data_IF_589551411133
#
_entry.id   IF_589551411133
#
_cell.length_a   1.000
_cell.length_b   1.000
_cell.length_c   1.000
_cell.angle_alpha   90.00
_cell.angle_beta   90.00
_cell.angle_gamma   90.00
#
_symmetry.space_group_name_H-M   'P 1'
#
loop_
_entity.id
_entity.type
_entity.pdbx_description
1 polymer ?
#
# COMPACT_ATOMS: atom_id res chain seq x y z
N UNK A 1 0.33 -6.28 -38.86
CA UNK A 1 -0.58 -7.13 -37.96
C UNK A 1 0.17 -7.89 -37.25
N UNK A 2 1.11 -8.81 -37.63
CA UNK A 2 1.57 -9.79 -36.94
C UNK A 2 2.35 -8.94 -35.16
N UNK A 3 3.24 -8.52 -36.06
CA UNK A 3 4.54 -7.72 -35.00
C UNK A 3 3.26 -6.74 -33.43
N UNK A 4 2.21 -6.22 -33.93
CA UNK A 4 1.50 -5.65 -33.22
C UNK A 4 0.83 -6.25 -32.16
N UNK A 5 0.40 -7.86 -32.80
CA UNK A 5 -0.28 -8.59 -32.02
C UNK A 5 0.88 -9.29 -30.95
N UNK A 6 2.17 -9.96 -31.80
CA UNK A 6 3.32 -10.71 -30.86
C UNK A 6 3.61 -9.77 -29.47
N UNK A 7 3.75 -8.25 -29.67
CA UNK A 7 3.85 -6.85 -28.97
C UNK A 7 3.07 -6.99 -27.81
N UNK A 8 1.83 -7.09 -27.91
CA UNK A 8 0.77 -7.02 -27.24
C UNK A 8 0.39 -8.31 -26.69
N UNK A 9 0.99 -9.15 -27.15
CA UNK A 9 1.22 -10.86 -26.39
C UNK A 9 1.87 -10.90 -25.00
N UNK A 10 3.20 -10.22 -25.47
CA UNK A 10 4.25 -9.99 -24.66
C UNK A 10 4.22 -8.85 -23.82
N UNK A 11 3.04 -7.80 -23.74
CA UNK A 11 2.72 -7.19 -22.37
C UNK A 11 1.85 -7.66 -21.65
N UNK A 12 1.02 -8.48 -22.47
CA UNK A 12 -0.31 -9.31 -21.11
C UNK A 12 0.81 -10.06 -20.52
N UNK A 13 1.64 -10.86 -20.99
CA UNK A 13 2.37 -12.28 -20.30
C UNK A 13 3.65 -11.17 -19.15
N UNK A 14 4.26 -9.85 -19.37
CA UNK A 14 4.63 -9.75 -18.50
C UNK A 14 4.08 -9.32 -17.31
N UNK A 15 2.29 -8.82 -17.30
CA UNK A 15 1.25 -8.42 -16.36
C UNK A 15 1.37 -9.65 -15.44
N UNK A 16 1.33 -10.96 -15.72
CA UNK A 16 0.87 -12.16 -14.82
C UNK A 16 2.13 -12.49 -13.75
N UNK A 17 3.13 -11.66 -13.55
CA UNK A 17 4.15 -12.27 -12.37
C UNK A 17 4.41 -11.74 -11.12
N UNK A 18 3.42 -11.63 -10.51
CA UNK A 18 3.55 -10.88 -9.28
C UNK A 18 2.49 -11.35 -8.27
N UNK A 19 1.27 -12.02 -8.60
CA UNK A 19 0.26 -12.72 -7.51
C UNK A 19 1.33 -13.46 -6.49
N UNK A 20 2.59 -13.08 -5.97
CA UNK A 20 2.90 -13.95 -4.74
C UNK A 20 1.94 -13.84 -3.82
N UNK A 21 1.34 -14.64 -3.55
CA UNK A 21 -0.31 -14.61 -2.59
C UNK A 21 0.51 -13.31 -1.33
N UNK A 22 -0.30 -13.03 -0.66
CA UNK A 22 -0.62 -12.69 0.45
C UNK A 22 0.07 -13.57 2.24
N UNK A 23 1.01 -13.88 1.83
CA UNK A 23 1.41 -15.29 2.57
C UNK A 23 1.86 -15.55 3.94
N UNK A 24 2.18 -16.25 5.15
CA UNK A 24 2.13 -16.36 6.11
C UNK A 24 3.65 -15.19 6.94
N UNK A 25 4.08 -14.65 6.13
CA UNK A 25 5.81 -13.62 6.00
C UNK A 25 5.13 -12.45 6.02
N UNK A 26 3.78 -11.60 5.87
CA UNK A 26 3.65 -11.14 6.12
C UNK A 26 2.80 -10.41 7.77
N UNK A 27 2.77 -11.70 8.37
CA UNK A 27 2.87 -11.73 9.98
C UNK A 27 4.07 -11.84 10.39
N UNK A 28 4.10 -10.83 11.31
CA UNK A 28 5.79 -10.33 11.78
C UNK A 28 5.84 -10.38 13.85
N UNK A 29 6.59 -10.94 14.68
CA UNK A 29 6.77 -10.48 15.80
C UNK A 29 7.02 -9.34 16.00
N UNK A 30 6.43 -8.47 16.20
CA UNK A 30 5.94 -7.01 16.60
C UNK A 30 6.32 -6.53 18.12
N UNK A 31 6.27 -6.84 19.06
CA UNK A 31 6.88 -6.39 20.63
C UNK A 31 6.04 -7.84 21.15
N UNK A 32 7.38 -7.79 22.48
CA UNK A 32 7.43 -8.76 23.66
C UNK A 32 7.55 -8.03 24.92
N UNK A 33 7.05 -9.02 25.93
CA UNK A 33 7.41 -8.06 27.18
C UNK A 33 7.36 -9.55 27.74
N UNK A 34 8.17 -9.39 28.58
CA UNK A 34 8.89 -10.77 29.60
C UNK A 34 8.63 -11.01 30.77
N UNK A 35 8.46 -10.00 31.57
CA UNK A 35 7.86 -9.72 33.15
C UNK A 35 7.17 -8.61 33.23
N UNK A 36 5.85 -8.53 33.36
CA UNK A 36 4.62 -7.28 32.87
C UNK A 36 4.05 -7.56 34.80
N UNK A 37 4.27 -6.16 35.14
CA UNK A 37 3.56 -6.12 36.63
C UNK A 37 2.78 -5.21 36.42
N UNK A 38 3.10 -4.14 35.22
CA UNK A 38 2.42 -2.85 35.45
C UNK A 38 1.24 -2.61 33.66
N UNK A 39 1.49 -3.55 33.08
CA UNK A 39 1.17 -3.00 31.43
C UNK A 39 -0.14 -3.77 31.53
N UNK A 40 -0.53 -4.29 30.52
CA UNK A 40 -2.10 -5.35 30.32
C UNK A 40 -2.37 -6.16 31.41
N UNK A 41 -3.69 -6.50 31.23
CA UNK A 41 -4.04 -7.21 32.07
C UNK A 41 -4.54 -8.37 30.88
N UNK A 42 -4.80 -9.81 31.05
CA UNK A 42 -5.58 -11.05 30.53
C UNK A 42 -6.81 -10.40 31.06
N UNK A 43 -7.84 -11.67 30.42
CA UNK A 43 -9.52 -11.44 30.39
C UNK A 43 -9.68 -11.77 32.49
N UNK A 44 -8.36 -12.39 33.34
CA UNK A 44 -8.98 -12.92 34.34
C UNK A 44 -8.58 -11.68 35.05
N UNK A 45 -7.89 -11.04 34.71
CA UNK A 45 -7.08 -9.59 35.21
C UNK A 45 -5.62 -10.00 35.65
N UNK A 46 -4.95 -10.96 34.68
CA UNK A 46 -3.71 -11.16 35.57
C UNK A 46 -2.77 -10.93 35.07
N UNK A 47 -1.96 -10.17 35.11
CA UNK A 47 -0.59 -9.79 34.60
C UNK A 47 0.69 -10.78 33.92
N UNK A 48 0.30 -11.18 32.84
CA UNK A 48 1.20 -12.18 32.01
C UNK A 48 1.66 -12.03 30.81
N UNK A 49 3.49 -12.61 30.86
CA UNK A 49 4.26 -11.79 29.97
C UNK A 49 3.27 -12.35 28.79
N UNK A 50 3.67 -11.41 27.61
CA UNK A 50 2.59 -11.64 26.36
C UNK A 50 3.69 -10.70 25.04
N UNK A 51 3.47 -11.97 23.86
CA UNK A 51 3.84 -11.43 22.42
C UNK A 51 2.87 -10.60 21.41
N UNK A 52 3.43 -9.76 21.25
CA UNK A 52 2.30 -9.21 20.01
C UNK A 52 2.95 -9.37 18.50
N UNK A 53 1.84 -10.27 17.65
CA UNK A 53 2.11 -10.11 16.50
C UNK A 53 1.63 -9.31 15.68
N UNK A 54 2.12 -8.52 14.19
CA UNK A 54 1.49 -7.50 13.32
C UNK A 54 1.18 -8.29 12.18
N UNK A 55 0.24 -8.12 11.21
CA UNK A 55 0.03 -8.38 9.83
C UNK A 55 0.65 -7.00 9.37
N UNK A 56 1.47 -7.20 8.60
CA UNK A 56 1.91 -5.87 7.41
C UNK A 56 1.22 -5.99 6.25
N UNK A 57 0.13 -6.49 6.38
CA UNK A 57 -0.67 -6.77 4.76
C UNK A 57 -1.56 -5.88 5.37
N UNK A 58 -2.64 -6.09 4.04
CA UNK A 58 -3.22 -5.01 3.93
C UNK A 58 -4.74 -6.04 3.87
N UNK A 59 -4.64 -7.51 3.61
CA UNK A 59 -5.90 -8.79 4.08
C UNK A 59 -5.60 -9.10 5.10
N UNK A 60 -6.82 -9.37 4.81
CA UNK A 60 -6.44 -10.63 6.80
C UNK A 60 -6.08 -11.87 6.51
N UNK A 61 -5.16 -12.12 6.99
CA UNK A 61 -4.74 -13.35 7.49
C UNK A 61 -4.83 -14.24 8.72
N UNK A 62 -5.01 -15.81 8.50
CA UNK A 62 -5.39 -16.74 9.80
C UNK A 62 -3.69 -17.40 10.17
N UNK A 63 -3.72 -17.37 11.42
CA UNK A 63 -2.45 -17.64 12.32
C UNK A 63 -2.65 -18.52 12.82
N UNK A 64 -3.74 -19.40 12.58
CA UNK A 64 -4.29 -20.77 13.90
C UNK A 64 -3.23 -21.91 13.20
N UNK A 65 -2.74 -22.53 13.82
CA UNK A 65 -2.03 -23.62 13.95
C UNK A 65 -0.75 -23.12 13.56
N UNK A 66 0.17 -21.67 13.24
CA UNK A 66 1.15 -21.78 13.29
C UNK A 66 1.55 -21.72 14.60
N UNK A 67 3.43 -21.84 14.77
CA UNK A 67 3.86 -22.30 15.82
C UNK A 67 4.97 -20.99 16.32
N UNK A 68 4.70 -21.13 18.12
CA UNK A 68 6.08 -20.49 18.60
C UNK A 68 6.86 -21.01 19.20
N UNK A 69 8.23 -21.01 19.63
CA UNK A 69 9.12 -21.59 20.18
C UNK A 69 9.98 -20.45 21.06
N UNK A 70 10.90 -21.03 22.20
CA UNK A 70 12.13 -20.71 22.60
C UNK A 70 12.89 -21.19 21.91
N UNK A 71 13.14 -22.92 21.73
CA UNK A 71 14.38 -23.14 21.70
C UNK A 71 14.97 -23.40 20.41
N UNK A 72 15.96 -23.26 20.31
CA UNK A 72 17.02 -23.10 18.63
C UNK A 72 17.15 -24.05 18.67
N UNK A 73 17.45 -25.50 18.85
CA UNK A 73 17.50 -26.79 18.74
C UNK A 73 16.39 -26.66 17.13
N UNK A 74 15.21 -25.96 17.14
CA UNK A 74 14.64 -26.54 16.20
C UNK A 74 15.07 -25.79 14.65
N UNK A 75 16.02 -24.74 14.51
CA UNK A 75 16.96 -24.60 13.77
C UNK A 75 17.78 -25.52 13.50
N UNK A 76 18.23 -26.47 13.96
CA UNK A 76 18.94 -27.96 12.85
C UNK A 76 18.17 -28.41 11.27
N UNK A 77 18.45 -27.88 10.57
CA UNK A 77 17.91 -28.27 9.10
C UNK A 77 17.90 -30.03 8.76
N UNK A 78 18.65 -30.90 9.78
CA UNK A 78 18.07 -32.46 9.89
C UNK A 78 17.27 -33.10 10.60
N UNK A 79 16.77 -32.32 11.57
CA UNK A 79 15.83 -32.52 12.76
C UNK A 79 14.20 -32.69 11.74
N UNK A 80 13.54 -33.48 12.03
CA UNK A 80 12.56 -34.30 11.71
C UNK A 80 11.26 -33.44 11.88
N UNK A 81 10.74 -33.04 11.16
CA UNK A 81 8.95 -32.66 11.64
C UNK A 81 8.23 -32.64 12.66
N UNK A 82 8.39 -34.23 13.20
CA UNK A 82 7.31 -34.51 13.82
C UNK A 82 8.27 -34.11 15.50
N UNK A 83 9.59 -34.10 15.51
CA UNK A 83 10.46 -34.13 16.94
C UNK A 83 10.81 -32.60 16.94
N UNK A 84 10.36 -31.66 15.32
CA UNK A 84 10.43 -30.00 15.51
C UNK A 84 9.47 -29.80 16.49
N UNK A 85 7.83 -30.17 15.99
CA UNK A 85 6.81 -30.05 16.72
C UNK A 85 6.52 -30.10 17.91
N UNK A 86 7.32 -31.09 18.92
CA UNK A 86 6.92 -31.48 20.07
C UNK A 86 8.08 -30.21 20.65
N UNK A 87 8.76 -29.53 20.49
CA UNK A 87 9.01 -28.22 21.09
C UNK A 87 8.50 -27.38 20.28
N UNK A 88 8.13 -26.75 19.96
CA UNK A 88 7.20 -25.99 19.23
C UNK A 88 5.33 -25.64 20.25
N UNK A 89 5.14 -24.23 20.30
CA UNK A 89 3.64 -24.19 21.05
C UNK A 89 2.66 -23.65 19.94
N UNK A 90 1.68 -24.81 19.50
CA UNK A 90 0.89 -24.23 18.51
C UNK A 90 0.08 -23.50 19.02
N UNK A 91 0.22 -22.17 18.02
CA UNK A 91 -1.62 -21.33 18.21
C UNK A 91 -3.44 -22.10 18.11
N UNK A 92 -3.85 -22.12 19.29
CA UNK A 92 -5.07 -22.80 19.01
C UNK A 92 -6.22 -22.36 18.11
N UNK A 93 -7.14 -23.40 17.44
CA UNK A 93 -7.84 -22.90 16.65
C UNK A 93 -9.09 -22.81 17.43
N UNK A 94 -10.21 -22.54 16.66
CA UNK A 94 -11.82 -22.32 17.12
C UNK A 94 -11.65 -20.23 18.29
N UNK A 95 -10.33 -19.53 17.91
CA UNK A 95 -10.89 -18.05 17.61
C UNK A 95 -11.11 -17.30 16.98
N UNK A 96 -12.21 -16.68 16.56
CA UNK A 96 -11.96 -15.81 15.15
C UNK A 96 -10.75 -14.62 15.42
N UNK A 97 -10.41 -14.49 16.40
CA UNK A 97 -9.43 -12.99 16.97
C UNK A 97 -7.48 -13.67 16.31
N UNK A 98 -8.15 -14.86 16.27
CA UNK A 98 -6.36 -15.61 15.11
C UNK A 98 -7.00 -14.76 14.10
N UNK A 99 -7.51 -14.35 13.05
CA UNK A 99 -8.09 -13.62 12.00
C UNK A 99 -7.04 -12.04 12.12
N UNK A 100 -6.21 -12.19 11.36
CA UNK A 100 -5.49 -10.72 12.43
C UNK A 100 -5.53 -9.74 10.95
N UNK A 101 -6.80 -8.95 11.17
CA UNK A 101 -7.39 -7.92 9.92
C UNK A 101 -5.85 -7.26 8.99
N UNK A 102 -5.69 -6.71 8.54
CA UNK A 102 -4.47 -6.07 7.67
C UNK A 102 -4.29 -4.36 8.52
N UNK A 103 -2.89 -4.63 8.64
CA UNK A 103 -1.97 -3.56 9.33
C UNK A 103 -3.17 -3.78 10.53
N UNK A 104 -3.44 -4.77 11.43
CA UNK A 104 -3.78 -4.86 12.66
C UNK A 104 -2.68 -5.79 13.61
N UNK A 105 -2.90 -5.71 14.85
CA UNK A 105 -2.19 -6.31 15.85
C UNK A 105 -2.99 -7.68 16.64
N UNK A 106 -2.07 -8.25 17.03
CA UNK A 106 -2.95 -9.45 18.38
C UNK A 106 -1.97 -9.75 19.24
N UNK A 107 -2.34 -9.41 20.47
CA UNK A 107 -1.32 -10.24 21.57
C UNK A 107 -1.35 -11.34 21.84
N UNK A 108 -0.94 -11.94 22.43
CA UNK A 108 -0.93 -13.51 22.81
C UNK A 108 0.02 -13.67 24.22
N UNK A 109 -0.96 -13.91 25.44
CA UNK A 109 -0.43 -14.09 26.57
C UNK A 109 0.30 -15.31 27.13
N UNK A 110 1.06 -15.28 27.47
CA UNK A 110 2.44 -16.48 27.52
C UNK A 110 2.93 -16.76 28.87
N UNK A 111 1.30 -17.66 29.45
CA UNK A 111 1.00 -18.13 30.86
C UNK A 111 1.12 -19.97 31.05
N UNK A 112 1.57 -20.57 29.81
CA UNK A 112 1.31 -22.10 30.27
C UNK A 112 -0.13 -22.90 30.47
N UNK A 113 -1.00 -21.76 30.31
CA UNK A 113 -2.47 -21.77 30.33
C UNK A 113 -3.38 -21.86 29.82
N UNK A 114 -3.59 -22.86 28.16
CA UNK A 114 -3.85 -22.69 27.42
C UNK A 114 -5.50 -23.06 27.57
N UNK A 115 -5.87 -23.28 29.19
CA UNK A 115 -7.43 -23.49 29.43
C UNK A 115 -8.18 -22.15 29.54
N UNK A 116 -7.39 -21.31 29.89
CA UNK A 116 -7.78 -20.00 29.79
C UNK A 116 -8.62 -19.35 28.62
N UNK A 117 -7.89 -19.93 27.85
CA UNK A 117 -8.53 -19.38 26.24
C UNK A 117 -7.42 -19.25 25.13
N UNK A 118 -7.80 -19.28 23.57
CA UNK A 118 -7.20 -19.47 22.98
C UNK A 118 -6.08 -18.17 22.48
N UNK A 119 -5.91 -16.88 23.43
CA UNK A 119 -4.80 -15.85 23.24
C UNK A 119 -3.66 -16.21 24.43
N UNK A 120 -4.44 -17.42 25.08
CA UNK A 120 -3.02 -18.06 26.06
C UNK A 120 -2.63 -19.25 25.76
N UNK A 121 -1.07 -19.03 25.34
CA UNK A 121 -0.08 -20.03 25.15
C UNK A 121 0.38 -21.00 26.02
N UNK A 122 0.92 -21.94 25.49
CA UNK A 122 1.44 -22.70 26.56
C UNK A 122 2.95 -22.83 26.27
N UNK A 123 3.29 -21.54 26.51
CA UNK A 123 4.52 -21.02 26.03
C UNK A 123 4.56 -20.12 27.35
N UNK A 124 5.88 -20.63 27.96
CA UNK A 124 6.54 -19.48 29.23
C UNK A 124 7.93 -19.07 28.87
N UNK A 125 7.69 -17.81 29.12
CA UNK A 125 8.96 -16.81 28.65
C UNK A 125 9.76 -16.69 30.19
N UNK A 126 10.88 -16.45 30.06
CA UNK A 126 12.46 -16.56 31.38
C UNK A 126 11.99 -15.07 31.24
N UNK A 127 11.76 -14.99 32.60
CA UNK A 127 11.91 -13.57 33.31
C UNK A 127 13.57 -12.64 33.67
N UNK A 128 13.48 -11.72 33.07
CA UNK A 128 14.67 -11.07 33.33
C UNK A 128 15.86 -11.39 32.54
N UNK A 129 16.13 -12.55 31.78
CA UNK A 129 16.71 -13.45 31.00
C UNK A 129 16.82 -13.47 29.38
N UNK A 130 17.86 -14.01 29.04
CA UNK A 130 17.68 -13.39 27.56
C UNK A 130 17.18 -14.59 26.80
N UNK A 131 16.67 -14.48 25.84
CA UNK A 131 15.96 -15.22 24.89
C UNK A 131 15.59 -15.49 23.84
N UNK A 132 15.49 -16.22 22.48
CA UNK A 132 15.34 -16.40 21.19
C UNK A 132 13.87 -16.80 21.15
N UNK A 133 13.28 -15.94 20.30
CA UNK A 133 11.83 -16.26 19.97
C UNK A 133 11.76 -16.50 18.41
N UNK A 134 11.02 -17.75 18.29
CA UNK A 134 11.12 -17.93 17.06
C UNK A 134 9.48 -18.40 16.44
N UNK A 135 8.85 -18.03 15.05
CA UNK A 135 7.76 -17.89 15.08
C UNK A 135 7.57 -18.50 13.01
N UNK A 136 6.72 -19.92 13.46
CA UNK A 136 7.12 -20.61 12.56
C UNK A 136 5.49 -20.81 11.73
N UNK A 137 5.48 -21.40 10.44
CA UNK A 137 4.18 -21.51 9.49
C UNK A 137 3.82 -23.03 9.88
N UNK A 138 2.20 -23.23 9.66
CA UNK A 138 2.02 -24.23 10.09
C UNK A 138 2.52 -25.98 9.81
N UNK A 139 3.19 -25.56 8.94
CA UNK A 139 4.16 -26.68 8.52
C UNK A 139 5.35 -27.18 9.36
N UNK A 140 5.86 -25.95 10.29
CA UNK A 140 6.18 -26.56 11.48
C UNK A 140 8.09 -26.31 10.97
N UNK A 141 7.93 -25.90 9.02
CA UNK A 141 9.45 -26.03 8.95
C UNK A 141 9.80 -24.60 8.33
N UNK A 142 8.89 -23.95 7.60
CA UNK A 142 8.84 -22.29 7.44
C UNK A 142 9.38 -21.24 8.67
N UNK A 143 10.27 -21.00 8.85
CA UNK A 143 11.02 -19.99 9.96
C UNK A 143 10.20 -18.51 9.27
N UNK A 144 8.91 -18.28 10.18
CA UNK A 144 8.21 -16.30 9.35
C UNK A 144 9.18 -16.09 9.90
N UNK A 145 9.22 -15.27 11.52
CA UNK A 145 10.22 -13.97 11.83
C UNK A 145 10.69 -14.90 12.88
N UNK A 146 11.64 -13.99 13.76
CA UNK A 146 12.78 -14.62 14.75
C UNK A 146 13.25 -13.10 15.35
N UNK A 147 13.42 -13.18 16.87
CA UNK A 147 13.60 -12.36 17.49
C UNK A 147 14.87 -12.92 18.47
N UNK A 148 16.11 -12.18 18.83
CA UNK A 148 16.96 -12.23 19.84
C UNK A 148 16.32 -11.27 20.63
N UNK A 149 16.08 -11.27 22.38
CA UNK A 149 15.18 -10.58 23.29
C UNK A 149 16.49 -10.90 24.16
N UNK A 150 17.10 -9.47 24.84
CA UNK A 150 17.89 -9.00 25.36
C UNK A 150 16.93 -9.46 27.14
N UNK A 151 18.01 -9.41 27.74
CA UNK A 151 17.57 -9.58 29.30
C UNK A 151 16.65 -7.90 29.47
N UNK A 152 15.55 -8.07 29.94
CA UNK A 152 14.53 -7.08 30.38
C UNK A 152 14.38 -6.97 31.52
N UNK A 153 14.15 -5.74 32.25
CA UNK A 153 13.58 -5.03 33.45
C UNK A 153 12.43 -5.41 33.44
N UNK A 154 11.75 -5.22 34.62
CA UNK A 154 10.10 -5.48 34.92
C UNK A 154 9.12 -4.16 33.97
N UNK A 155 8.33 -4.46 33.42
CA UNK A 155 7.91 -3.88 32.23
C UNK A 155 8.25 -3.10 31.41
N UNK A 156 9.31 -3.52 30.87
CA UNK A 156 10.15 -3.14 29.53
C UNK A 156 9.61 -4.14 28.35
N UNK A 157 9.67 -3.70 27.23
CA UNK A 157 9.47 -5.04 26.10
C UNK A 157 10.49 -4.18 25.26
N UNK A 158 10.39 -5.30 24.13
CA UNK A 158 11.84 -5.28 23.47
C UNK A 158 10.85 -4.72 22.45
N UNK A 159 10.89 -4.24 21.45
CA UNK A 159 9.87 -3.63 20.09
C UNK A 159 10.28 -3.52 18.94
N UNK A 160 9.97 -3.75 17.70
CA UNK A 160 10.31 -3.51 16.59
C UNK A 160 10.11 -1.95 16.03
N UNK A 161 10.95 -1.71 15.39
CA UNK A 161 11.34 -0.38 15.59
C UNK A 161 11.21 -0.25 13.40
N UNK A 162 10.16 -0.12 12.67
CA UNK A 162 10.45 -0.26 11.24
C UNK A 162 10.46 -1.87 10.98
N UNK A 163 11.31 -1.96 9.84
CA UNK A 163 11.29 -3.28 9.21
C UNK A 163 12.20 -4.56 9.93
N UNK A 164 13.67 -3.96 10.37
CA UNK A 164 14.65 -4.61 10.68
C UNK A 164 15.38 -4.10 12.21
N UNK A 165 14.83 -2.64 12.91
CA UNK A 165 15.74 -2.60 13.67
C UNK A 165 14.33 -3.20 15.09
N UNK A 166 15.43 -3.11 16.10
CA UNK A 166 14.28 -3.50 17.19
C UNK A 166 14.81 -2.67 18.41
N UNK A 167 14.19 -2.01 19.56
CA UNK A 167 14.55 -1.32 20.34
C UNK A 167 14.00 -2.03 21.87
N UNK A 168 14.61 -1.74 23.15
CA UNK A 168 14.24 -1.46 24.60
C UNK A 168 12.90 -0.32 24.63
N UNK A 169 11.88 -0.60 25.59
CA UNK A 169 11.09 0.12 25.11
C UNK A 169 10.85 0.28 27.05
N UNK A 170 11.04 1.57 27.46
CA UNK A 170 10.52 1.53 28.86
C UNK A 170 8.74 1.44 29.03
N UNK A 171 8.54 1.13 30.10
CA UNK A 171 7.02 0.89 30.68
C UNK A 171 6.42 2.01 30.40
N UNK A 172 6.31 2.79 30.37
CA UNK A 172 5.51 4.35 29.90
C UNK A 172 5.08 4.40 27.84
N UNK A 173 5.99 3.50 27.69
CA UNK A 173 6.31 3.42 26.22
C UNK A 173 6.25 2.32 25.51
N UNK A 174 5.53 1.29 26.12
CA UNK A 174 4.80 -0.17 25.44
C UNK A 174 3.54 -0.06 25.11
N UNK A 175 3.35 -0.20 23.87
CA UNK A 175 2.57 -0.29 22.91
C UNK A 175 1.07 -1.45 22.94
N UNK A 176 1.16 -2.34 23.50
CA UNK A 176 0.06 -3.30 22.92
C UNK A 176 -1.19 -3.27 22.33
N UNK A 177 -1.20 -4.20 20.89
CA UNK A 177 -2.03 -3.77 20.63
C UNK A 177 -2.36 -2.69 19.45
N UNK A 178 -1.34 -1.97 19.32
CA UNK A 178 -1.12 -0.92 18.33
C UNK A 178 0.34 -0.41 17.72
N UNK A 179 0.21 0.01 17.07
CA UNK A 179 1.87 0.41 15.99
C UNK A 179 2.39 0.72 17.19
N UNK A 180 4.10 0.18 17.05
CA UNK A 180 5.38 0.67 18.27
C UNK A 180 5.54 2.15 17.59
N UNK A 181 5.50 2.83 18.53
CA UNK A 181 5.62 4.24 18.60
C UNK A 181 6.92 4.48 20.31
N UNK A 182 7.93 5.65 20.21
CA UNK A 182 7.99 6.04 21.38
C UNK A 182 7.50 7.46 21.37
N UNK A 183 7.01 7.87 22.70
CA UNK A 183 6.82 9.01 23.48
C UNK A 183 8.12 9.79 23.23
N UNK A 184 8.42 10.55 22.20
CA UNK A 184 9.35 11.57 22.49
C UNK A 184 9.14 13.02 22.45
N UNK A 185 9.69 13.78 23.24
CA UNK A 185 9.22 15.16 23.29
C UNK A 185 9.76 16.30 21.99
N UNK A 186 9.92 15.38 20.96
CA UNK A 186 10.26 15.95 19.25
C UNK A 186 9.31 16.85 18.84
N UNK A 187 9.75 17.82 18.47
CA UNK A 187 9.18 18.62 17.66
C UNK A 187 8.20 18.20 16.51
N UNK A 188 7.02 18.71 16.02
CA UNK A 188 6.30 17.62 14.39
C UNK A 188 7.33 17.87 13.11
N UNK A 189 7.92 18.38 13.80
CA UNK A 189 9.15 18.92 12.23
C UNK A 189 10.04 17.73 12.23
N UNK A 190 10.77 17.20 13.39
CA UNK A 190 11.84 16.20 13.75
C UNK A 190 11.81 14.98 13.05
N UNK A 191 10.11 14.87 13.97
CA UNK A 191 9.14 13.76 13.87
C UNK A 191 8.82 13.08 12.16
N UNK A 192 8.46 14.63 11.61
CA UNK A 192 7.89 14.24 10.29
C UNK A 192 9.43 13.66 8.98
N UNK A 193 10.34 14.43 9.52
CA UNK A 193 11.90 14.10 9.07
C UNK A 193 12.40 13.04 9.29
N UNK A 194 12.22 12.46 10.17
CA UNK A 194 11.96 11.14 10.79
C UNK A 194 11.27 10.17 10.10
N UNK A 195 10.34 10.01 9.88
CA UNK A 195 8.95 9.23 9.34
C UNK A 195 9.00 8.95 7.83
N UNK A 196 9.09 9.87 7.50
CA UNK A 196 9.20 10.16 5.60
C UNK A 196 10.56 11.22 5.00
N UNK A 197 11.44 10.58 5.79
CA UNK A 197 12.47 11.41 5.15
C UNK A 197 12.77 11.25 3.55
N UNK A 198 12.20 10.74 2.97
CA UNK A 198 11.91 10.97 1.64
C UNK A 198 10.23 11.82 0.58
N UNK A 199 9.71 12.37 1.80
CA UNK A 199 8.34 12.94 1.11
C UNK A 199 8.45 13.94 0.59
N UNK A 200 9.30 14.85 0.44
CA UNK A 200 9.48 15.98 -0.23
C UNK A 200 9.99 15.24 -1.92
N UNK A 201 10.54 14.53 -1.84
CA UNK A 201 11.38 14.19 -3.30
C UNK A 201 10.64 12.97 -3.66
N UNK A 202 9.70 12.86 -2.96
CA UNK A 202 8.09 11.70 -3.45
C UNK A 202 6.74 12.88 -4.08
N UNK A 203 7.12 14.09 -3.47
CA UNK A 203 6.02 14.68 -4.11
C UNK A 203 6.76 15.61 -4.71
N UNK A 204 7.63 15.82 -4.78
CA UNK A 204 8.95 16.52 -6.19
C UNK A 204 8.88 16.18 -7.89
N UNK A 205 8.92 14.45 -7.18
CA UNK A 205 8.75 13.60 -8.45
C UNK A 205 7.81 13.41 -9.15
N UNK A 206 6.62 13.53 -8.41
CA UNK A 206 5.03 13.45 -8.22
C UNK A 206 4.58 14.72 -9.53
N UNK A 207 4.87 16.17 -8.79
CA UNK A 207 4.46 17.04 -9.76
C UNK A 207 5.52 17.59 -11.35
N UNK A 208 6.38 16.88 -10.71
CA UNK A 208 7.62 16.79 -12.25
C UNK A 208 7.23 15.85 -13.18
N UNK A 209 6.48 14.46 -12.76
CA UNK A 209 5.76 13.81 -14.04
C UNK A 209 5.03 14.67 -14.50
N UNK A 210 3.96 15.07 -13.46
CA UNK A 210 2.27 15.62 -14.34
C UNK A 210 3.14 17.30 -15.16
N UNK A 211 3.77 17.70 -14.55
CA UNK A 211 4.31 18.66 -15.88
C UNK A 211 5.40 18.51 -17.32
N UNK A 212 5.73 17.35 -17.20
CA UNK A 212 6.38 16.59 -18.09
C UNK A 212 5.34 15.86 -18.76
N UNK A 213 4.44 15.37 -18.55
CA UNK A 213 3.19 14.78 -19.26
C UNK A 213 2.68 16.26 -20.04
N UNK A 214 2.05 17.17 -19.30
CA UNK A 214 1.93 18.31 -19.99
C UNK A 214 2.63 19.01 -21.18
N UNK A 215 3.78 18.88 -20.78
CA UNK A 215 4.96 19.44 -21.88
C UNK A 215 4.89 18.67 -22.83
N UNK A 216 4.93 17.50 -22.62
CA UNK A 216 4.71 16.55 -23.67
C UNK A 216 3.30 16.84 -24.77
N UNK A 217 2.26 16.12 -24.10
CA UNK A 217 1.26 16.93 -24.69
C UNK A 217 1.01 17.96 -25.38
N UNK A 218 1.72 19.75 -24.51
CA UNK A 218 1.96 20.70 -25.52
C UNK A 218 2.31 20.51 -26.88
N UNK A 219 4.36 19.33 -27.07
CA UNK A 219 4.65 20.15 -28.01
C UNK A 219 3.88 18.79 -29.20
N UNK A 220 3.38 17.94 -28.71
CA UNK A 220 1.96 17.07 -29.66
C UNK A 220 1.67 18.07 -30.38
N UNK A 221 0.39 19.03 -29.94
CA UNK A 221 -0.45 19.47 -29.90
C UNK A 221 0.42 20.99 -30.91
N UNK A 222 1.40 21.46 -30.64
CA UNK A 222 2.45 22.61 -31.55
C UNK A 222 2.56 21.41 -32.54
N UNK A 223 3.14 20.80 -32.90
CA UNK A 223 3.78 20.03 -33.83
C UNK A 223 2.72 19.79 -34.79
N UNK A 224 1.47 19.14 -34.45
CA UNK A 224 0.18 18.85 -34.48
C UNK A 224 0.15 19.73 -35.13
N UNK A 225 -0.39 21.31 -35.01
CA UNK A 225 -0.58 22.79 -35.58
C UNK A 225 0.47 22.78 -36.86
N UNK A 226 1.84 22.48 -36.42
CA UNK A 226 2.64 22.88 -37.08
C UNK A 226 2.35 22.04 -39.03
N UNK A 227 1.84 20.96 -38.66
CA UNK A 227 1.50 20.03 -39.83
C UNK A 227 0.70 20.19 -40.49
N UNK A 228 -0.64 20.14 -39.82
CA UNK A 228 -2.55 20.72 -40.71
C UNK A 228 -1.76 22.03 -41.06
N UNK A 229 -0.92 23.71 -40.66
CA UNK A 229 -0.58 24.58 -41.22
C UNK A 229 0.11 24.49 -42.78
N UNK A 230 1.47 23.27 -42.50
CA UNK A 230 1.90 22.69 -44.31
C UNK A 230 0.76 22.33 -45.08
N UNK A 231 -0.33 21.56 -44.84
CA UNK A 231 -1.33 20.56 -45.12
C UNK A 231 -2.42 21.64 -45.74
N UNK A 232 -2.63 22.84 -45.11
CA UNK A 232 -3.44 23.54 -45.81
C UNK A 232 -2.95 25.02 -46.46
N UNK A 233 -1.65 25.29 -46.34
CA UNK A 233 -1.06 25.96 -47.06
C UNK A 233 -0.80 25.02 -48.55
N UNK A 234 -0.73 24.13 -48.49
CA UNK A 234 -0.27 23.07 -50.10
C UNK A 234 -1.85 22.91 -50.79
N UNK A 235 -3.06 22.69 -49.89
CA UNK A 235 -4.50 23.17 -50.48
C UNK A 235 -4.62 23.66 -51.01
N UNK A 236 -4.21 25.50 -50.76
CA UNK A 236 -4.63 26.55 -51.06
C UNK A 236 -3.49 26.73 -52.82
N UNK A 237 -2.26 26.32 -52.66
CA UNK A 237 -1.82 26.02 -53.48
C UNK A 237 -2.34 25.55 -54.89
N UNK A 238 -2.87 24.41 -54.52
CA UNK A 238 -3.50 23.50 -55.29
C UNK A 238 -4.53 23.89 -55.92
N UNK A 239 -5.61 24.43 -55.50
CA UNK A 239 -6.82 25.15 -55.97
C UNK A 239 -6.74 26.67 -56.36
N UNK A 240 -5.51 27.31 -56.27
CA UNK A 240 -5.34 28.34 -57.08
C UNK A 240 -5.36 28.46 -58.44
N UNK A 241 -6.40 28.10 -59.43
CA UNK A 241 -6.80 28.14 -60.70
C UNK A 241 -7.10 29.88 -60.77
N UNK A 242 -6.70 30.52 -62.09
CA UNK A 242 -6.66 31.46 -62.45
C UNK A 242 -8.46 31.55 -62.87
N UNK A 243 -8.84 32.47 -61.96
CA UNK A 243 -10.53 32.35 -62.12
C UNK A 243 -10.83 33.52 -63.76
N UNK A 244 -11.07 33.63 -64.83
CA UNK A 244 -11.30 34.04 -65.94
C UNK A 244 -12.31 34.80 -65.37
N UNK A 245 -12.07 36.49 -65.76
CA UNK A 245 -12.99 37.50 -65.45
C UNK A 245 -14.53 37.41 -66.78
N UNK A 246 -15.59 37.22 -66.08
CA UNK A 246 -16.70 37.25 -66.91
C UNK A 246 -17.11 38.30 -67.31
N UNK A 247 -16.54 38.89 -68.01
CA UNK A 247 -17.50 40.81 -68.65
C UNK A 247 -18.90 40.08 -69.23
N UNK A 248 -19.60 40.66 -68.46
CA UNK A 248 -21.26 40.00 -68.91
C UNK A 248 -21.19 41.81 -68.90
N UNK A 249 -21.42 42.01 -70.42
CA UNK A 249 -22.40 43.33 -70.82
C UNK A 249 -23.69 43.27 -70.58
N UNK A 250 -23.93 44.43 -69.78
CA UNK A 250 -25.44 44.54 -69.31
C UNK A 250 -26.35 45.60 -70.45
N UNK A 251 -26.48 44.95 -71.24
CA UNK A 251 -27.54 46.03 -72.35
C UNK A 251 -28.52 46.80 -71.21
N UNK A 252 -28.81 47.91 -71.10
CA UNK A 252 -30.06 48.35 -70.79
C UNK A 252 -30.57 48.79 -71.64
N UNK A 253 -31.88 48.29 -72.15
CA UNK A 253 -33.17 48.89 -72.56
C UNK A 253 -33.46 49.16 -71.36
N UNK A 254 -34.22 50.67 -71.90
CA UNK A 254 -34.89 51.49 -71.30
C UNK A 254 -36.44 51.47 -72.34
N UNK A 255 -37.00 51.18 -70.98
CA UNK A 255 -38.77 51.58 -71.41
C UNK A 255 -39.34 51.97 -70.24
N UNK A 256 -39.67 53.01 -70.53
CA UNK A 256 -40.90 54.08 -69.84
C UNK A 256 -42.09 53.64 -69.90
N UNK A 257 -43.16 53.17 -68.53
CA UNK A 257 -44.50 53.74 -68.75
C UNK A 257 -44.82 53.25 -67.61
N UNK A 258 -45.16 54.19 -66.89
CA UNK A 258 -47.05 54.67 -66.06
C UNK A 258 -47.67 53.75 -65.76
N UNK A 259 -48.02 54.29 -64.68
CA UNK A 259 -48.98 54.78 -64.15
C UNK A 259 -49.35 54.40 -62.30
N UNK A 260 -49.34 55.85 -61.65
CA UNK A 260 -50.19 56.47 -60.64
C UNK A 260 -51.11 55.04 -60.20
N UNK A 261 -51.18 55.60 -58.89
CA UNK A 261 -52.24 55.63 -58.41
C UNK A 261 -52.74 54.93 -56.61
N UNK A 262 -52.39 55.65 -55.57
CA UNK A 262 -53.60 55.84 -54.60
C UNK A 262 -53.34 54.64 -53.70
N UNK A 263 -53.42 55.06 -52.16
CA UNK A 263 -53.42 56.31 -51.54
C UNK A 263 -54.17 54.89 -50.49
N UNK A 264 -54.13 55.09 -48.96
CA UNK A 264 -54.73 55.18 -47.99
C UNK A 264 -55.09 53.36 -47.17
N UNK A 265 -54.83 53.70 -46.15
CA UNK A 265 -55.32 53.93 -45.01
C UNK A 265 -56.02 52.83 -44.18
N UNK A 266 -55.39 52.96 -43.11
CA UNK A 266 -56.02 52.67 -41.62
C UNK A 266 -55.44 51.12 -41.05
N UNK A 267 -55.28 51.02 -39.83
CA UNK A 267 -55.42 51.88 -38.53
C UNK A 267 -55.71 50.20 -37.64
N UNK A 268 -55.36 50.74 -36.19
CA UNK A 268 -55.85 50.29 -35.32
C UNK A 268 -56.70 49.12 -35.37
N UNK A 269 -56.26 48.16 -34.59
CA UNK A 269 -55.75 48.22 -32.72
C UNK A 269 -55.13 46.88 -32.16
#
# INVERSE_FOLDING_TARGET
MNKFRLLLGGMLLLSTTTMFGQGARNIRINEVLTNNTASIVDEFGNREAWIELENTSFTTYNIRGMYFTTDRAVLDPQMSVPERIKRMKVIPSGDPRTQIGGRQHLVFFCNSNPAQGKLHLSLQLPMSEPLWLGFYNGNAEELIDSVTIPALAADQSYARQGAAKWSVKSAENVTPGIENFIKTDETKDAKLKREDPHGFGITLLAMGIVFFCLAVLFLFFWLFGLIMRHLDTAKKVVNAQPIKPITKTVEVTHDLAHATGNLLQDGLK
#
